data_IF_591677867822
#
_entry.id   IF_591677867822
#
_cell.length_a   1.000
_cell.length_b   1.000
_cell.length_c   1.000
_cell.angle_alpha   90.00
_cell.angle_beta   90.00
_cell.angle_gamma   90.00
#
_symmetry.space_group_name_H-M   'P 1'
#
loop_
_entity.id
_entity.type
_entity.pdbx_description
1 polymer ?
#
# COMPACT_ATOMS: atom_id res chain seq x y z
N UNK A 1 -13.58 18.93 -32.54
CA UNK A 1 -12.96 18.51 -31.75
C UNK A 1 -11.70 17.31 -32.48
N UNK A 2 -10.98 17.54 -33.14
CA UNK A 2 -10.01 16.54 -33.68
C UNK A 2 -9.48 15.57 -33.02
N UNK A 3 -9.84 14.27 -32.93
CA UNK A 3 -8.78 13.43 -32.11
C UNK A 3 -7.48 13.45 -32.71
N UNK A 4 -6.32 13.74 -32.24
CA UNK A 4 -4.99 13.86 -33.06
C UNK A 4 -5.11 11.88 -32.52
N UNK A 5 -4.88 11.18 -33.88
CA UNK A 5 -4.97 9.94 -34.40
C UNK A 5 -3.16 9.93 -34.07
N UNK A 6 -2.96 9.56 -32.11
CA UNK A 6 -1.54 8.93 -32.07
C UNK A 6 -0.74 7.84 -32.94
N UNK A 7 -0.51 7.66 -34.12
CA UNK A 7 -0.16 6.45 -34.88
C UNK A 7 0.24 5.27 -34.13
N UNK A 8 -0.29 3.99 -34.87
CA UNK A 8 -0.90 3.03 -34.33
C UNK A 8 1.12 2.44 -34.23
N UNK A 9 1.67 3.28 -35.10
CA UNK A 9 3.61 2.67 -35.19
C UNK A 9 4.49 3.01 -33.45
N UNK A 10 2.83 3.36 -32.40
CA UNK A 10 4.09 3.79 -31.11
C UNK A 10 3.47 3.23 -30.35
N UNK A 11 2.52 2.35 -30.12
CA UNK A 11 2.09 1.17 -29.29
C UNK A 11 2.74 0.00 -29.51
N UNK A 12 2.98 -0.68 -27.74
CA UNK A 12 3.75 -1.49 -27.54
C UNK A 12 2.81 -2.77 -26.65
N UNK A 13 2.60 -4.07 -27.62
CA UNK A 13 2.09 -5.04 -27.20
C UNK A 13 2.29 -5.74 -26.12
N UNK A 14 1.98 -6.11 -25.30
CA UNK A 14 1.78 -6.09 -23.84
C UNK A 14 0.77 -7.24 -23.24
N UNK A 15 0.59 -8.24 -22.29
CA UNK A 15 0.02 -9.11 -21.67
C UNK A 15 -0.35 -8.00 -20.22
N UNK A 16 -1.93 -8.34 -19.71
CA UNK A 16 -2.10 -7.09 -18.68
C UNK A 16 -3.49 -7.79 -17.95
N UNK A 17 -3.76 -8.02 -16.54
CA UNK A 17 -4.93 -8.52 -15.80
C UNK A 17 -5.58 -7.21 -15.69
N UNK A 18 -6.57 -7.53 -16.73
CA UNK A 18 -8.01 -6.37 -16.72
C UNK A 18 -8.85 -7.32 -16.10
N UNK A 19 -9.68 -6.19 -15.12
CA UNK A 19 -11.35 -6.35 -15.04
C UNK A 19 -12.12 -5.74 -15.62
N UNK A 20 -12.93 -6.36 -15.87
CA UNK A 20 -14.07 -5.57 -17.33
C UNK A 20 -15.30 -4.73 -16.95
N UNK A 21 -15.82 -5.54 -15.51
CA UNK A 21 -17.07 -5.06 -14.44
C UNK A 21 -16.48 -5.46 -13.36
N UNK A 22 -17.68 -4.77 -12.19
CA UNK A 22 -17.40 -5.10 -10.76
C UNK A 22 -17.68 -6.34 -10.01
N UNK A 23 -16.33 -6.83 -9.40
CA UNK A 23 -15.98 -7.81 -8.80
C UNK A 23 -15.79 -8.87 -9.65
N UNK A 24 -15.48 -8.66 -11.01
CA UNK A 24 -15.31 -9.90 -12.00
C UNK A 24 -13.57 -10.33 -12.04
N UNK A 25 -13.66 -11.14 -11.53
CA UNK A 25 -11.97 -12.44 -12.04
C UNK A 25 -10.87 -11.30 -12.77
N UNK A 26 -9.90 -11.22 -11.89
CA UNK A 26 -8.83 -10.85 -13.44
C UNK A 26 -8.40 -11.07 -14.32
N UNK A 27 -8.99 -10.95 -15.68
CA UNK A 27 -8.59 -11.87 -17.15
C UNK A 27 -7.38 -11.27 -17.30
N UNK A 28 -6.35 -12.36 -17.80
CA UNK A 28 -4.98 -11.60 -18.87
C UNK A 28 -5.37 -11.67 -20.38
N UNK A 29 -4.87 -10.44 -20.80
CA UNK A 29 -5.37 -10.17 -21.94
C UNK A 29 -4.33 -9.42 -22.70
N UNK A 30 -4.52 -9.59 -24.05
CA UNK A 30 -3.38 -8.80 -24.56
C UNK A 30 -3.75 -7.39 -24.96
N UNK A 31 -2.99 -6.67 -24.61
CA UNK A 31 -3.56 -5.12 -24.49
C UNK A 31 -2.10 -4.34 -24.92
N UNK A 32 -2.28 -3.20 -25.17
CA UNK A 32 -1.62 -2.49 -26.00
C UNK A 32 -1.29 -1.05 -25.15
N UNK A 33 0.42 -0.61 -25.10
CA UNK A 33 0.21 0.76 -24.38
C UNK A 33 1.23 1.82 -25.00
N UNK A 34 0.62 2.78 -24.77
CA UNK A 34 1.49 3.63 -25.76
C UNK A 34 2.99 4.59 -24.98
N UNK A 35 3.14 5.09 -25.54
CA UNK A 35 5.19 5.71 -25.04
C UNK A 35 4.40 6.80 -24.18
N UNK A 36 5.72 6.75 -23.27
CA UNK A 36 5.66 8.16 -22.05
C UNK A 36 5.62 9.22 -22.61
N UNK A 37 4.96 10.12 -22.15
CA UNK A 37 4.67 11.59 -22.26
C UNK A 37 5.71 12.06 -21.59
N UNK A 38 6.07 13.65 -21.86
CA UNK A 38 6.88 14.12 -21.56
C UNK A 38 8.02 14.31 -20.11
N UNK A 39 7.12 13.81 -18.55
CA UNK A 39 8.03 13.78 -17.43
C UNK A 39 7.23 12.45 -17.05
N UNK A 40 6.91 11.35 -17.53
CA UNK A 40 6.07 9.50 -17.29
C UNK A 40 7.87 8.86 -17.75
N UNK A 41 7.64 7.60 -16.85
CA UNK A 41 8.27 7.00 -17.57
C UNK A 41 7.61 5.99 -17.92
N UNK A 42 8.09 4.90 -18.76
CA UNK A 42 7.89 3.20 -19.25
C UNK A 42 8.72 2.43 -18.26
N UNK A 43 7.93 1.54 -17.54
CA UNK A 43 8.61 0.60 -16.22
C UNK A 43 8.29 -0.64 -17.16
N UNK A 44 9.42 -1.25 -17.54
CA UNK A 44 9.27 -3.00 -17.47
C UNK A 44 8.93 -3.76 -15.90
N UNK A 45 7.40 -3.89 -16.17
CA UNK A 45 7.31 -4.93 -14.20
C UNK A 45 7.64 -6.05 -14.39
N UNK A 46 8.46 -6.12 -13.51
CA UNK A 46 9.32 -7.09 -12.88
C UNK A 46 7.85 -8.24 -11.59
N UNK A 47 7.57 -7.29 -11.12
CA UNK A 47 6.61 -7.95 -10.17
C UNK A 47 6.01 -6.68 -9.35
N UNK A 48 4.68 -7.47 -9.20
CA UNK A 48 3.70 -6.67 -8.25
C UNK A 48 3.12 -7.70 -7.32
N UNK A 49 2.71 -6.89 -6.18
CA UNK A 49 2.31 -6.77 -4.71
C UNK A 49 0.86 -7.17 -4.64
N UNK A 50 -0.01 -8.29 -4.48
CA UNK A 50 -1.54 -8.00 -4.45
C UNK A 50 -1.93 -6.96 -3.02
N UNK A 51 -2.41 -6.26 -2.71
CA UNK A 51 -3.17 -5.15 -1.71
C UNK A 51 -4.64 -5.44 -1.73
N UNK A 52 -4.85 -5.41 -1.02
CA UNK A 52 -6.71 -5.26 -0.17
C UNK A 52 -7.33 -4.38 -1.31
N UNK A 53 -6.73 -2.87 -1.04
CA UNK A 53 -6.95 -1.91 -2.19
C UNK A 53 -7.30 -2.06 -3.65
N UNK A 54 -6.65 -3.51 -4.31
CA UNK A 54 -7.17 -3.65 -5.31
C UNK A 54 -8.04 -4.30 -5.87
N UNK A 55 -8.40 -4.83 -4.38
CA UNK A 55 -9.73 -5.95 -4.05
C UNK A 55 -10.83 -4.78 -3.97
N UNK A 56 -10.60 -3.51 -3.27
CA UNK A 56 -11.62 -2.90 -2.82
C UNK A 56 -12.09 -1.71 -4.29
N UNK A 57 -11.22 -1.65 -5.37
CA UNK A 57 -11.49 -1.05 -5.98
C UNK A 57 -11.69 -1.98 -7.53
N UNK A 58 -11.65 -2.96 -7.47
CA UNK A 58 -12.79 -4.63 -7.98
C UNK A 58 -13.83 -4.33 -8.31
N UNK A 59 -14.02 -4.29 -6.75
CA UNK A 59 -15.58 -4.58 -5.96
C UNK A 59 -16.08 -3.17 -6.14
N UNK A 60 -15.49 -2.02 -6.56
CA UNK A 60 -16.18 -1.26 -6.46
C UNK A 60 -16.62 0.06 -5.18
N UNK A 61 -16.04 -0.77 -4.34
CA UNK A 61 -16.30 -0.38 -2.69
C UNK A 61 -15.67 1.33 -2.69
N UNK A 62 -14.13 2.01 -3.51
CA UNK A 62 -13.97 2.77 -3.82
C UNK A 62 -14.26 2.61 -5.35
N UNK A 63 -14.72 3.89 -6.06
CA UNK A 63 -15.48 3.96 -7.34
C UNK A 63 -14.48 4.18 -8.04
N UNK A 64 -14.13 3.61 -8.93
CA UNK A 64 -13.19 3.54 -10.38
C UNK A 64 -13.52 3.16 -12.05
N UNK A 65 -13.10 4.19 -12.58
CA UNK A 65 -13.53 3.64 -13.86
C UNK A 65 -12.83 2.15 -14.32
N UNK A 66 -14.11 1.57 -15.45
CA UNK A 66 -13.64 0.24 -15.65
C UNK A 66 -14.12 0.06 -16.87
N UNK A 67 -13.75 -0.70 -17.86
CA UNK A 67 -12.78 -1.60 -17.94
C UNK A 67 -11.08 -1.09 -17.01
N UNK A 68 -10.96 -1.48 -16.26
CA UNK A 68 -9.29 -1.32 -16.03
C UNK A 68 -7.97 -1.89 -16.14
N UNK A 69 -6.80 -1.25 -15.87
CA UNK A 69 -6.13 -2.46 -15.29
C UNK A 69 -5.59 -1.74 -13.72
N UNK A 70 -5.33 -2.93 -12.61
CA UNK A 70 -5.28 -2.11 -11.25
C UNK A 70 -3.69 -2.71 -11.13
N UNK A 71 -3.45 -2.86 -9.83
CA UNK A 71 -2.04 -2.52 -9.36
C UNK A 71 -0.91 -1.85 -9.05
N UNK A 72 -0.97 -1.88 -7.61
CA UNK A 72 -0.04 -0.39 -7.07
C UNK A 72 1.12 -0.48 -6.31
N UNK A 73 1.27 -1.60 -6.36
CA UNK A 73 2.64 -2.64 -5.68
C UNK A 73 3.83 -2.80 -6.35
N UNK A 74 4.13 -2.15 -7.34
CA UNK A 74 4.95 -2.52 -9.18
C UNK A 74 6.68 -2.66 -8.62
N UNK A 75 7.49 -3.05 -9.25
CA UNK A 75 8.63 -3.09 -9.18
C UNK A 75 9.36 -3.74 -10.56
N UNK A 76 9.92 -3.09 -11.31
CA UNK A 76 10.55 -3.00 -13.01
C UNK A 76 11.41 -2.39 -12.63
N UNK A 77 12.10 -2.31 -14.05
CA UNK A 77 13.34 -2.00 -14.82
C UNK A 77 12.80 -0.93 -15.93
N UNK A 78 13.38 0.58 -15.62
CA UNK A 78 13.12 1.56 -16.34
C UNK A 78 13.41 1.07 -17.96
N UNK A 79 12.65 1.41 -18.99
CA UNK A 79 12.31 1.19 -20.15
C UNK A 79 12.73 2.14 -20.78
N UNK A 80 11.87 3.55 -21.11
CA UNK A 80 12.00 4.71 -21.20
C UNK A 80 11.78 5.53 -20.65
N UNK A 81 11.82 6.82 -20.72
CA UNK A 81 11.51 7.91 -20.24
C UNK A 81 11.27 9.11 -20.75
N UNK A 82 10.67 10.05 -20.64
CA UNK A 82 10.14 11.39 -21.53
C UNK A 82 11.46 12.24 -21.27
N UNK A 83 10.97 13.55 -22.06
CA UNK A 83 12.22 14.02 -22.45
C UNK A 83 12.17 15.23 -20.95
N UNK A 84 11.49 15.26 -20.01
CA UNK A 84 11.41 16.30 -18.85
C UNK A 84 12.00 15.25 -17.65
N UNK A 85 12.34 13.58 -17.75
CA UNK A 85 12.88 13.09 -16.62
C UNK A 85 13.83 12.83 -16.39
N UNK A 86 14.29 13.48 -14.74
CA UNK A 86 15.84 13.59 -14.43
C UNK A 86 16.01 12.59 -13.62
N UNK A 87 14.84 12.19 -12.72
CA UNK A 87 15.31 11.23 -11.29
C UNK A 87 15.69 9.93 -11.62
N UNK A 88 15.42 9.67 -13.01
CA UNK A 88 16.10 7.67 -13.46
C UNK A 88 15.81 7.61 -15.27
N UNK A 89 16.64 7.02 -15.20
CA UNK A 89 17.27 6.83 -16.67
C UNK A 89 16.80 5.33 -17.25
N UNK A 90 16.85 4.84 -18.04
CA UNK A 90 17.05 3.44 -18.72
C UNK A 90 17.89 2.61 -18.39
N UNK A 91 17.37 1.32 -17.90
CA UNK A 91 18.07 0.06 -17.25
C UNK A 91 17.89 0.37 -15.63
N UNK A 92 17.91 1.80 -15.05
CA UNK A 92 17.28 1.68 -13.59
C UNK A 92 16.38 0.29 -13.01
N UNK A 93 16.56 0.11 -11.84
CA UNK A 93 15.84 -0.86 -11.49
C UNK A 93 14.95 0.29 -10.33
N UNK A 94 13.74 0.00 -10.00
CA UNK A 94 12.63 1.15 -9.41
C UNK A 94 11.58 0.52 -8.75
N UNK A 95 10.98 0.76 -7.65
CA UNK A 95 9.85 0.19 -7.30
C UNK A 95 8.41 1.25 -7.13
N UNK A 96 7.44 1.23 -7.44
CA UNK A 96 6.38 2.44 -7.80
C UNK A 96 5.73 2.61 -6.60
N UNK A 97 5.29 3.74 -6.48
CA UNK A 97 4.48 4.03 -5.30
C UNK A 97 3.21 4.47 -5.51
N UNK A 98 2.66 5.55 -4.52
CA UNK A 98 1.47 6.43 -5.28
C UNK A 98 2.19 7.78 -5.88
N UNK A 99 1.06 8.17 -6.29
CA UNK A 99 1.06 9.59 -6.81
C UNK A 99 0.95 10.54 -6.53
N UNK A 100 1.27 11.54 -6.74
CA UNK A 100 1.42 12.92 -5.97
C UNK A 100 1.49 14.28 -7.39
N UNK A 101 0.99 15.12 -6.92
CA UNK A 101 1.23 16.31 -8.17
C UNK A 101 2.56 16.67 -7.84
N UNK A 102 3.18 16.65 -6.89
CA UNK A 102 4.80 17.64 -6.42
C UNK A 102 4.20 19.07 -6.26
N UNK A 103 3.13 20.03 -6.55
CA UNK A 103 2.90 21.43 -6.74
C UNK A 103 2.21 22.04 -5.58
N UNK A 104 1.22 21.50 -5.10
CA UNK A 104 0.21 21.34 -4.08
C UNK A 104 0.89 21.74 -2.80
N UNK A 105 0.01 22.87 -2.01
CA UNK A 105 1.10 22.98 -0.50
C UNK A 105 1.37 21.94 0.12
N UNK A 106 0.28 21.09 0.05
CA UNK A 106 0.58 19.75 0.95
C UNK A 106 1.68 18.88 0.61
N UNK A 107 2.11 18.75 -0.96
CA UNK A 107 3.21 18.18 -1.41
C UNK A 107 4.61 18.98 -1.07
N UNK A 108 4.77 20.85 -1.22
CA UNK A 108 5.34 21.40 -0.80
C UNK A 108 5.88 21.63 0.87
N UNK A 109 4.53 21.02 1.79
CA UNK A 109 4.86 21.04 3.20
C UNK A 109 5.58 20.08 3.59
N UNK A 110 5.90 18.73 2.42
CA UNK A 110 6.48 17.46 2.69
C UNK A 110 5.33 16.37 3.21
N UNK A 111 3.79 16.41 2.88
CA UNK A 111 3.29 15.60 2.86
C UNK A 111 2.48 15.01 1.59
N UNK A 112 2.96 14.64 0.88
CA UNK A 112 2.54 14.27 -0.21
C UNK A 112 1.66 13.19 -0.48
N UNK A 113 1.45 12.41 0.43
CA UNK A 113 0.46 10.99 0.76
C UNK A 113 -0.79 12.16 0.96
N UNK A 114 -1.01 13.16 1.52
CA UNK A 114 -2.38 14.09 1.68
C UNK A 114 -2.38 14.92 0.64
N UNK A 115 -1.47 14.71 -0.59
CA UNK A 115 -1.70 15.81 -2.04
C UNK A 115 -3.37 15.82 -2.12
N UNK A 116 -3.67 17.27 -2.56
CA UNK A 116 -4.92 18.18 -2.92
C UNK A 116 -5.47 17.25 -3.87
N UNK A 117 -4.89 16.40 -5.01
CA UNK A 117 -5.53 15.59 -5.98
C UNK A 117 -5.01 14.13 -5.75
N UNK A 118 -5.18 13.63 -4.65
CA UNK A 118 -4.57 12.11 -4.57
C UNK A 118 -6.13 11.71 -4.63
N UNK A 119 -7.23 11.93 -4.84
CA UNK A 119 -8.41 11.40 -5.45
C UNK A 119 -7.81 10.69 -6.98
N UNK A 120 -8.10 11.94 -7.61
CA UNK A 120 -8.01 12.04 -9.28
C UNK A 120 -7.25 11.21 -9.62
N UNK A 121 -5.87 11.27 -9.01
CA UNK A 121 -4.38 10.99 -9.53
C UNK A 121 -4.46 9.54 -9.85
N UNK A 122 -4.89 9.08 -8.33
CA UNK A 122 -4.52 7.58 -8.13
C UNK A 122 -5.94 6.79 -8.40
N UNK A 123 -7.60 7.02 -8.57
CA UNK A 123 -8.52 6.27 -8.64
C UNK A 123 -8.93 6.73 -9.76
N UNK A 124 -8.76 7.61 -10.58
CA UNK A 124 -9.52 8.33 -11.43
C UNK A 124 -9.33 7.85 -13.11
N UNK A 125 -8.23 6.86 -12.90
CA UNK A 125 -8.65 5.47 -13.93
C UNK A 125 -7.68 6.31 -15.20
N UNK A 126 -7.30 6.97 -14.96
CA UNK A 126 -6.54 8.12 -15.88
C UNK A 126 -5.63 9.06 -15.56
N UNK A 127 -4.89 9.49 -16.67
CA UNK A 127 -3.87 11.15 -16.27
C UNK A 127 -5.22 12.40 -15.90
N UNK A 128 -4.66 13.10 -15.62
CA UNK A 128 -5.40 14.26 -15.03
C UNK A 128 -6.08 15.13 -16.20
N UNK A 129 -5.92 15.11 -17.47
CA UNK A 129 -6.60 15.24 -18.52
C UNK A 129 -7.46 14.19 -18.87
N UNK A 130 -7.90 13.38 -18.33
CA UNK A 130 -8.80 11.91 -18.86
C UNK A 130 -7.86 11.41 -19.42
N UNK A 131 -6.96 11.67 -20.20
CA UNK A 131 -6.34 10.27 -21.04
C UNK A 131 -5.39 9.27 -20.66
N UNK A 132 -5.88 8.14 -21.40
CA UNK A 132 -5.35 7.12 -20.53
C UNK A 132 -3.89 6.56 -21.98
N UNK A 133 -3.36 5.68 -21.27
CA UNK A 133 -2.09 4.87 -22.06
C UNK A 133 -2.31 3.53 -22.64
N UNK A 134 -3.64 2.89 -22.06
CA UNK A 134 -3.72 1.52 -22.86
C UNK A 134 -5.05 1.41 -23.24
N UNK A 135 -5.36 0.55 -24.18
CA UNK A 135 -6.14 0.08 -25.18
C UNK A 135 -5.88 -1.37 -24.84
N UNK A 136 -7.26 -2.25 -25.16
CA UNK A 136 -7.39 -3.78 -25.60
C UNK A 136 -7.09 -4.17 -27.27
N UNK A 137 -6.87 -5.09 -27.05
CA UNK A 137 -6.78 -5.57 -28.92
C UNK A 137 -8.00 -5.47 -29.94
N UNK A 138 -9.05 -4.87 -29.65
CA UNK A 138 -9.87 -4.27 -30.54
C UNK A 138 -9.87 -2.23 -30.42
N UNK A 139 -9.00 -2.08 -29.46
CA UNK A 139 -8.89 -0.36 -29.49
C UNK A 139 -9.91 -0.06 -28.56
N UNK A 140 -10.41 -0.43 -27.83
CA UNK A 140 -11.04 -0.11 -26.59
C UNK A 140 -10.37 0.86 -25.71
N UNK A 141 -10.68 1.74 -25.22
CA UNK A 141 -9.74 2.34 -24.18
C UNK A 141 -9.84 1.16 -22.54
N UNK A 142 -8.72 1.08 -21.64
CA UNK A 142 -8.56 0.65 -20.74
C UNK A 142 -8.43 1.15 -20.05
N UNK A 143 -8.83 1.65 -18.68
CA UNK A 143 -8.86 2.63 -17.90
C UNK A 143 -7.05 2.14 -17.10
N UNK A 144 -6.09 2.83 -16.60
CA UNK A 144 -4.71 2.59 -16.22
C UNK A 144 -4.29 3.67 -15.47
N UNK A 145 -3.66 4.11 -14.80
CA UNK A 145 -2.81 4.86 -13.97
C UNK A 145 -3.35 4.80 -12.69
N UNK A 146 -4.22 3.39 -12.42
CA UNK A 146 -3.97 3.28 -11.12
C UNK A 146 -2.96 2.98 -10.11
N UNK A 147 -2.91 3.99 -9.29
CA UNK A 147 -1.80 4.89 -8.38
C UNK A 147 -1.18 5.32 -9.24
N UNK A 148 -1.40 6.02 -10.25
CA UNK A 148 0.09 6.35 -11.15
C UNK A 148 0.68 5.20 -11.82
N UNK A 149 0.46 3.81 -11.64
CA UNK A 149 1.18 3.21 -12.61
C UNK A 149 0.30 1.39 -12.93
N UNK A 150 -0.58 1.29 -12.31
CA UNK A 150 -1.83 0.03 -13.27
C UNK A 150 -0.70 -1.10 -13.26
N UNK A 151 0.17 -1.61 -12.54
CA UNK A 151 1.39 -2.87 -12.62
C UNK A 151 1.05 -4.03 -12.53
N UNK A 152 -0.39 -4.35 -12.72
CA UNK A 152 -0.56 -6.14 -13.23
C UNK A 152 -0.99 -6.32 -14.41
N UNK A 153 0.32 -5.56 -15.20
CA UNK A 153 0.58 -5.79 -16.35
C UNK A 153 2.21 -5.97 -16.51
N UNK A 154 2.87 -6.41 -18.19
CA UNK A 154 4.35 -6.40 -18.06
C UNK A 154 4.88 -5.05 -17.88
N UNK A 155 4.26 -3.66 -19.07
CA UNK A 155 4.20 -2.59 -19.04
C UNK A 155 3.43 -1.53 -17.99
N UNK A 156 3.73 -0.55 -17.21
CA UNK A 156 3.40 0.77 -16.63
C UNK A 156 3.70 1.94 -17.03
N UNK A 157 3.22 2.68 -17.24
CA UNK A 157 3.85 4.03 -17.55
C UNK A 157 3.00 4.85 -15.81
N UNK A 158 4.31 5.08 -14.93
CA UNK A 158 4.80 5.57 -14.21
C UNK A 158 4.80 7.08 -14.58
N UNK A 159 4.89 8.08 -13.40
CA UNK A 159 5.99 9.69 -13.37
C UNK A 159 7.15 9.37 -12.96
N UNK A 160 7.95 10.45 -12.84
CA UNK A 160 8.65 10.04 -12.21
C UNK A 160 8.91 10.40 -10.28
N UNK A 161 7.51 11.14 -10.35
CA UNK A 161 7.27 11.20 -8.52
C UNK A 161 6.88 9.89 -8.11
N UNK A 162 6.35 9.13 -8.67
CA UNK A 162 5.89 8.27 -8.14
C UNK A 162 6.82 6.85 -8.44
N UNK A 163 8.24 6.65 -8.88
CA UNK A 163 9.30 5.89 -9.37
C UNK A 163 10.33 5.97 -8.29
N UNK A 164 10.26 4.70 -7.54
CA UNK A 164 12.05 5.08 -6.58
C UNK A 164 12.88 4.37 -7.04
N UNK A 165 14.23 4.77 -7.29
CA UNK A 165 15.14 4.21 -8.12
C UNK A 165 15.80 3.18 -6.67
N UNK A 166 16.00 1.99 -6.74
CA UNK A 166 16.45 1.19 -6.00
C UNK A 166 17.99 0.54 -6.00
N UNK A 167 18.96 -0.15 -5.83
CA UNK A 167 20.33 -0.88 -5.77
C UNK A 167 19.75 -2.14 -6.30
N UNK A 168 20.60 -2.51 -7.39
CA UNK A 168 20.01 -3.74 -8.36
C UNK A 168 20.85 -5.03 -7.53
N UNK A 169 21.66 -5.05 -6.33
CA UNK A 169 21.77 -6.16 -5.42
C UNK A 169 20.92 -6.98 -5.01
N UNK A 170 18.99 -6.21 -4.38
CA UNK A 170 17.75 -7.04 -4.14
C UNK A 170 17.57 -7.29 -5.38
N UNK A 171 16.52 -8.40 -5.37
CA UNK A 171 15.69 -8.82 -6.72
C UNK A 171 14.16 -7.92 -6.08
N UNK A 172 13.88 -7.54 -7.29
CA UNK A 172 12.44 -6.66 -7.53
C UNK A 172 10.92 -6.97 -7.33
N UNK A 173 11.23 -8.71 -7.25
CA UNK A 173 10.28 -9.53 -6.33
C UNK A 173 9.90 -9.13 -5.22
N UNK A 174 11.15 -8.98 -4.31
CA UNK A 174 11.39 -8.86 -3.07
C UNK A 174 10.43 -7.49 -2.64
N UNK A 175 11.04 -5.81 -3.41
CA UNK A 175 11.11 -4.98 -3.20
C UNK A 175 9.77 -4.73 -3.83
N UNK A 176 8.91 -5.04 -4.55
CA UNK A 176 7.68 -4.60 -4.74
C UNK A 176 6.65 -4.05 -3.95
N UNK A 177 6.50 -4.89 -2.73
CA UNK A 177 5.57 -4.48 -1.90
C UNK A 177 5.85 -3.61 -0.85
N UNK A 178 7.24 -2.97 -1.06
CA UNK A 178 7.31 -1.86 -0.45
C UNK A 178 6.85 -0.31 -1.15
N UNK A 179 6.21 -0.33 -2.17
CA UNK A 179 5.51 0.62 -3.04
C UNK A 179 4.40 1.25 -1.98
N UNK A 180 3.79 0.25 -0.65
CA UNK A 180 2.29 0.52 -0.57
C UNK A 180 2.07 -0.04 0.93
N UNK A 181 1.95 -1.72 1.20
CA UNK A 181 1.72 -1.94 2.38
C UNK A 181 2.32 -2.08 3.24
N UNK A 182 3.96 -2.09 3.08
CA UNK A 182 4.92 -2.09 4.26
C UNK A 182 5.42 -0.86 4.45
N UNK A 183 5.47 0.15 3.26
CA UNK A 183 5.87 1.30 3.75
C UNK A 183 4.75 2.38 4.89
N UNK A 184 3.43 1.87 4.23
CA UNK A 184 2.42 2.37 4.92
C UNK A 184 2.43 1.98 6.38
N UNK A 185 2.48 0.61 6.97
CA UNK A 185 2.70 0.53 8.30
C UNK A 185 4.22 0.83 8.90
N UNK A 186 5.25 1.02 8.40
CA UNK A 186 6.55 0.98 8.70
C UNK A 186 6.25 2.98 8.67
N UNK A 187 5.57 3.73 7.99
CA UNK A 187 5.19 4.81 7.74
C UNK A 187 4.60 5.31 9.30
N UNK A 188 3.55 4.90 9.36
CA UNK A 188 2.39 5.32 10.61
C UNK A 188 3.46 5.35 12.27
N UNK A 189 3.99 4.00 11.95
CA UNK A 189 4.87 4.12 12.92
C UNK A 189 6.11 4.74 13.49
N UNK A 190 6.89 5.26 12.63
CA UNK A 190 7.80 5.95 12.54
C UNK A 190 7.84 7.80 11.80
N UNK A 191 7.16 7.77 11.21
CA UNK A 191 6.69 9.15 10.19
C UNK A 191 5.22 9.96 11.24
N UNK A 192 4.52 9.08 10.72
CA UNK A 192 2.61 9.87 11.18
C UNK A 192 2.96 9.85 12.94
N UNK A 193 2.54 8.85 13.42
CA UNK A 193 2.62 8.62 15.05
C UNK A 193 3.91 9.14 16.12
N UNK A 194 4.79 8.95 15.18
CA UNK A 194 6.16 9.05 15.96
C UNK A 194 6.44 8.02 17.15
N UNK A 195 6.02 6.36 17.22
CA UNK A 195 6.12 6.13 18.05
C UNK A 195 7.70 6.47 18.69
N UNK A 196 7.51 6.51 20.19
CA UNK A 196 8.78 6.66 20.95
C UNK A 196 9.27 5.79 21.67
N UNK A 197 10.76 5.75 21.80
CA UNK A 197 11.66 4.59 22.64
C UNK A 197 10.34 4.55 24.37
N UNK A 198 10.48 2.99 24.84
CA UNK A 198 9.67 3.05 25.86
C UNK A 198 8.24 2.70 25.23
N UNK A 199 7.44 3.43 24.48
CA UNK A 199 5.76 3.21 24.91
C UNK A 199 5.33 1.71 24.63
N UNK A 200 4.00 1.74 24.62
CA UNK A 200 3.35 0.72 24.32
C UNK A 200 2.57 1.09 22.91
N UNK A 201 2.72 0.05 21.91
CA UNK A 201 2.37 0.21 20.28
C UNK A 201 1.49 -1.57 20.57
N UNK A 202 0.20 -0.73 19.73
CA UNK A 202 -0.66 -2.26 19.82
C UNK A 202 -1.39 -1.75 18.43
N UNK A 203 -1.00 -3.38 17.16
CA UNK A 203 -1.29 -2.97 15.67
C UNK A 203 -2.76 -3.96 16.10
N UNK A 204 -3.90 -3.43 15.40
CA UNK A 204 -5.19 -4.19 15.62
C UNK A 204 -5.24 -4.64 14.12
N UNK A 205 -5.40 -5.92 13.87
CA UNK A 205 -4.97 -6.50 12.28
C UNK A 205 -2.99 -6.61 12.07
N UNK A 206 -3.21 -7.89 11.88
CA UNK A 206 -1.96 -8.71 11.41
C UNK A 206 -1.20 -9.09 10.37
N UNK A 207 -2.41 -8.30 9.48
CA UNK A 207 -1.98 -7.95 7.97
C UNK A 207 -0.69 -7.74 7.63
N UNK A 208 -0.26 -7.67 6.23
CA UNK A 208 0.75 -6.34 5.99
C UNK A 208 1.37 -5.46 6.65
N UNK A 209 0.58 -4.87 6.28
CA UNK A 209 0.63 -3.34 7.02
C UNK A 209 0.86 -3.33 8.51
N UNK A 210 0.07 -4.22 8.82
CA UNK A 210 0.28 -4.23 10.98
C UNK A 210 1.72 -5.30 10.83
N UNK A 211 2.12 -6.04 10.19
CA UNK A 211 3.13 -6.35 10.90
C UNK A 211 4.61 -6.21 10.22
N UNK A 212 4.54 -4.70 9.33
CA UNK A 212 4.94 -3.68 8.90
C UNK A 212 5.38 -2.68 10.28
N UNK A 213 3.72 -2.51 10.76
CA UNK A 213 4.27 -1.71 11.96
C UNK A 213 4.94 -2.19 12.96
N UNK A 214 4.68 -3.29 13.12
CA UNK A 214 4.86 -3.94 14.40
C UNK A 214 6.62 -3.96 14.27
N UNK A 215 7.31 -4.87 13.45
CA UNK A 215 8.86 -4.37 13.24
C UNK A 215 9.13 -3.02 13.35
N UNK A 216 8.20 -1.89 12.82
CA UNK A 216 8.54 -0.65 12.82
C UNK A 216 8.50 0.02 14.04
N UNK A 217 7.58 -0.57 15.32
CA UNK A 217 8.38 -0.32 16.51
C UNK A 217 9.09 -0.79 17.27
N UNK A 218 9.54 -2.01 16.61
CA UNK A 218 10.47 -2.39 17.16
C UNK A 218 11.83 -1.44 17.28
N UNK A 219 11.69 -1.37 15.82
CA UNK A 219 12.75 -0.40 15.30
C UNK A 219 12.94 1.01 16.25
N UNK A 220 11.63 1.49 16.76
CA UNK A 220 11.36 2.56 16.99
C UNK A 220 11.73 2.93 18.40
N UNK A 221 11.96 1.44 19.31
CA UNK A 221 12.28 1.32 20.99
C UNK A 221 11.44 1.01 21.63
N UNK A 222 9.91 0.80 21.15
CA UNK A 222 8.78 0.62 21.79
C UNK A 222 9.25 -0.66 23.14
N UNK A 223 8.58 -0.51 24.03
CA UNK A 223 8.75 -1.44 24.80
C UNK A 223 7.67 -2.77 25.49
N UNK A 224 6.87 -2.51 24.81
CA UNK A 224 5.70 -3.33 25.09
C UNK A 224 4.81 -3.10 23.58
N UNK A 225 4.96 -3.88 22.49
CA UNK A 225 4.14 -4.43 21.14
C UNK A 225 2.99 -5.69 20.95
N UNK A 226 1.99 -4.86 21.07
CA UNK A 226 1.14 -5.80 21.47
C UNK A 226 0.67 -6.44 19.59
N UNK A 227 0.38 -7.39 19.49
CA UNK A 227 -0.54 -7.86 18.04
C UNK A 227 -1.71 -8.31 18.17
N UNK A 228 -2.91 -7.63 17.88
CA UNK A 228 -4.61 -8.35 18.21
C UNK A 228 -4.56 -8.59 16.47
N UNK A 229 -4.97 -9.86 16.74
CA UNK A 229 -5.65 -10.45 15.15
C UNK A 229 -6.39 -11.92 15.48
N UNK A 230 -7.35 -12.16 14.55
CA UNK A 230 -8.23 -13.18 15.42
C UNK A 230 -7.42 -14.53 14.31
N UNK A 231 -6.09 -14.66 13.77
CA UNK A 231 -5.61 -15.75 13.27
C UNK A 231 -4.04 -16.18 13.93
N UNK A 232 -4.56 -17.19 14.72
CA UNK A 232 -3.23 -17.38 15.45
C UNK A 232 -2.23 -17.62 14.89
N UNK A 233 -1.47 -17.77 13.47
CA UNK A 233 -0.48 -18.26 12.68
C UNK A 233 -0.14 -16.96 12.39
N UNK A 234 -0.65 -15.75 12.07
CA UNK A 234 -0.42 -14.30 12.10
C UNK A 234 0.64 -13.65 13.48
N UNK A 235 -0.17 -14.18 14.24
CA UNK A 235 -0.17 -14.25 15.51
C UNK A 235 1.42 -14.66 16.11
N UNK A 236 1.47 -15.75 15.92
CA UNK A 236 2.69 -16.38 16.06
C UNK A 236 4.52 -15.35 15.08
N UNK A 237 3.78 -15.35 13.64
CA UNK A 237 4.69 -14.77 13.03
C UNK A 237 4.56 -13.47 13.89
N UNK A 238 3.63 -12.65 14.40
CA UNK A 238 3.76 -11.30 15.03
C UNK A 238 4.79 -11.44 16.43
N UNK A 239 4.78 -12.25 17.20
CA UNK A 239 6.58 -12.81 18.00
C UNK A 239 7.68 -12.87 17.14
N UNK A 240 7.27 -13.28 16.16
CA UNK A 240 8.77 -13.28 15.75
C UNK A 240 9.32 -11.95 15.27
N UNK A 241 8.58 -11.72 14.57
CA UNK A 241 8.36 -9.79 13.78
C UNK A 241 8.53 -8.79 15.39
N UNK A 242 8.86 -9.33 16.27
CA UNK A 242 8.83 -8.18 17.30
C UNK A 242 7.87 -7.68 18.10
N UNK A 243 6.52 -8.86 18.19
CA UNK A 243 5.68 -8.27 19.20
C UNK A 243 5.95 -8.73 20.54
N UNK A 244 5.97 -8.23 21.28
CA UNK A 244 6.21 -8.59 22.78
C UNK A 244 5.00 -10.03 23.49
N UNK A 245 3.60 -9.24 23.07
CA UNK A 245 2.53 -10.16 23.40
C UNK A 245 1.61 -9.81 22.59
N UNK A 246 0.32 -11.07 22.33
CA UNK A 246 -0.07 -11.59 21.34
C UNK A 246 -1.64 -11.59 21.96
N UNK A 247 -2.75 -10.99 21.77
CA UNK A 247 -4.31 -11.18 21.67
C UNK A 247 -4.69 -11.60 20.39
N UNK A 248 -5.59 -12.96 20.81
CA UNK A 248 -6.28 -13.57 19.85
C UNK A 248 -7.45 -12.60 20.52
N UNK A 249 -8.54 -11.86 19.62
CA UNK A 249 -9.90 -11.34 19.51
C UNK A 249 -10.88 -12.42 19.19
N UNK A 250 -10.46 -13.92 19.26
CA UNK A 250 -11.78 -14.94 19.45
C UNK A 250 -12.16 -15.57 20.73
N UNK A 251 -10.66 -14.90 21.09
CA UNK A 251 -10.52 -15.67 23.06
C UNK A 251 -11.01 -15.06 23.86
N UNK A 252 -11.43 -13.82 23.61
CA UNK A 252 -12.14 -13.19 24.48
C UNK A 252 -11.86 -10.92 23.98
N UNK A 253 -12.39 -10.23 24.81
CA UNK A 253 -12.24 -8.59 25.02
C UNK A 253 -11.15 -8.44 24.34
N UNK A 254 -10.53 -7.88 23.28
CA UNK A 254 -9.08 -7.21 23.51
C UNK A 254 -8.79 -6.10 23.91
N UNK A 255 -9.88 -5.12 24.37
CA UNK A 255 -9.65 -4.06 25.37
C UNK A 255 -9.16 -4.41 26.30
N UNK A 256 -9.76 -5.36 27.35
CA UNK A 256 -9.54 -5.51 28.35
C UNK A 256 -8.39 -6.61 28.30
N UNK A 257 -7.53 -7.35 27.09
CA UNK A 257 -7.00 -7.54 27.13
C UNK A 257 -5.49 -7.19 27.25
N UNK A 258 -5.22 -5.83 26.39
CA UNK A 258 -4.84 -4.52 26.49
C UNK A 258 -4.41 -3.96 27.25
N UNK A 259 -5.50 -3.32 28.43
CA UNK A 259 -5.34 -3.19 30.01
C UNK A 259 -4.97 -4.19 30.72
N UNK A 260 -5.00 -5.45 30.44
CA UNK A 260 -4.10 -6.10 31.76
C UNK A 260 -2.87 -6.07 31.34
N UNK A 261 -2.37 -6.08 30.23
CA UNK A 261 -0.97 -6.45 29.70
C UNK A 261 -0.64 -4.56 30.32
N UNK A 262 -0.95 -3.54 29.71
CA UNK A 262 -0.63 -2.16 30.26
C UNK A 262 -0.61 -1.92 31.45
N UNK A 263 -1.14 -2.90 32.61
CA UNK A 263 -1.63 -2.47 33.96
C UNK A 263 -2.70 -1.59 34.32
N UNK A 264 -3.94 -1.71 33.63
CA UNK A 264 -4.58 -0.64 33.41
C UNK A 264 -4.32 0.79 33.30
N UNK A 265 -3.58 0.73 32.19
CA UNK A 265 -2.92 2.33 31.96
C UNK A 265 -3.53 2.53 30.43
N UNK A 266 -3.87 1.32 29.71
CA UNK A 266 -3.72 1.41 28.10
C UNK A 266 -2.92 1.84 27.95
N UNK A 267 -2.65 1.81 26.09
CA UNK A 267 -1.44 1.89 25.27
C UNK A 267 -1.27 2.84 24.71
N UNK A 268 -0.07 3.27 24.70
CA UNK A 268 0.01 4.98 23.82
C UNK A 268 -0.22 5.22 22.66
N UNK A 269 0.03 3.87 22.03
CA UNK A 269 -0.24 4.16 20.33
C UNK A 269 -1.02 3.02 20.09
N UNK A 270 -1.96 3.29 19.15
CA UNK A 270 -2.76 2.19 18.57
C UNK A 270 -3.02 2.24 16.94
N UNK A 271 -2.37 1.08 16.22
CA UNK A 271 -2.60 0.92 14.87
C UNK A 271 -3.84 0.51 13.95
N UNK A 272 -5.07 1.32 13.61
CA UNK A 272 -6.30 0.03 13.34
C UNK A 272 -5.62 -0.32 11.62
N UNK A 273 -5.55 -1.75 11.09
CA UNK A 273 -4.97 -1.98 10.27
C UNK A 273 -5.71 -3.16 9.63
N UNK A 274 -7.54 -3.05 10.12
CA UNK A 274 -8.37 -4.41 9.58
C UNK A 274 -9.09 -3.44 8.79
N UNK A 275 -9.67 -2.36 8.76
CA UNK A 275 -10.95 -1.19 8.19
C UNK A 275 -11.95 -1.99 8.37
N UNK A 276 -12.16 -2.45 9.76
CA UNK A 276 -13.41 -2.84 10.55
C UNK A 276 -13.87 -2.06 11.44
N UNK A 277 -15.17 -1.33 10.98
CA UNK A 277 -15.34 -0.04 12.44
C UNK A 277 -15.23 -0.81 13.39
N UNK A 278 -15.97 -2.00 14.26
CA UNK A 278 -15.66 -2.37 15.48
C UNK A 278 -14.30 -3.06 15.86
N UNK A 279 -13.32 -2.96 14.82
CA UNK A 279 -12.13 -3.14 15.35
C UNK A 279 -10.98 -1.47 15.74
N UNK A 280 -12.01 -0.72 15.00
CA UNK A 280 -11.64 0.75 15.06
C UNK A 280 -11.79 1.09 16.23
N UNK A 281 -13.15 0.88 16.98
CA UNK A 281 -13.63 1.04 17.96
C UNK A 281 -13.20 0.33 18.93
N UNK A 282 -12.70 -0.46 18.88
CA UNK A 282 -11.76 -1.48 20.26
C UNK A 282 -10.50 -0.56 20.11
N UNK A 283 -9.80 -0.48 18.73
CA UNK A 283 -8.45 0.28 19.15
C UNK A 283 -8.05 1.51 19.78
N UNK A 284 -9.23 2.23 19.44
CA UNK A 284 -9.48 3.63 20.11
C UNK A 284 -9.85 3.64 21.94
N UNK A 285 -10.71 2.49 22.39
CA UNK A 285 -10.91 1.86 23.84
C UNK A 285 -9.27 1.49 24.70
N UNK A 286 -8.74 0.95 23.52
CA UNK A 286 -7.38 0.19 24.20
C UNK A 286 -6.75 1.05 24.30
N UNK A 287 -6.95 2.51 24.11
CA UNK A 287 -5.63 4.29 24.13
C UNK A 287 -5.85 4.37 25.81
N UNK A 288 -4.27 4.51 26.33
CA UNK A 288 -4.33 5.34 27.47
C UNK A 288 -4.59 6.67 27.64
N UNK A 289 -4.68 7.47 28.88
CA UNK A 289 -4.35 8.80 28.53
C UNK A 289 -3.48 9.47 27.73
N UNK A 290 -3.77 10.82 26.78
CA UNK A 290 -3.04 11.34 25.84
C UNK A 290 -2.16 10.33 24.55
N UNK A 291 -3.13 8.89 24.79
CA UNK A 291 -2.71 7.70 23.66
C UNK A 291 -3.11 8.60 22.22
N UNK A 292 -2.79 7.85 21.13
CA UNK A 292 -3.05 8.15 19.63
C UNK A 292 -2.95 6.45 19.05
N UNK A 293 -4.47 6.77 18.42
CA UNK A 293 -5.45 5.80 17.61
C UNK A 293 -4.86 6.29 15.79
N UNK A 294 -3.73 5.71 15.22
CA UNK A 294 -3.70 5.72 13.86
C UNK A 294 -4.86 4.68 12.71
N UNK A 295 -5.52 5.32 12.04
CA UNK A 295 -6.44 4.60 11.13
C UNK A 295 -6.18 4.89 9.71
N UNK A 296 -5.51 3.32 9.42
CA UNK A 296 -4.49 2.78 8.21
C UNK A 296 -6.09 1.86 7.40
N UNK A 297 -6.76 1.75 8.12
CA UNK A 297 -7.84 0.53 6.89
C UNK A 297 -8.99 0.98 6.01
N UNK A 298 -8.72 0.84 4.91
CA UNK A 298 -9.45 1.12 4.18
C UNK A 298 -11.47 0.64 4.38
N UNK A 299 -11.93 1.32 4.67
CA UNK A 299 -13.44 1.16 4.69
C UNK A 299 -14.11 1.64 3.32
N UNK A 300 -14.84 0.65 3.16
CA UNK A 300 -16.17 1.49 2.07
C UNK A 300 -16.30 2.78 2.43
N UNK A 301 -17.05 3.65 2.01
CA UNK A 301 -17.20 5.05 1.75
C UNK A 301 -18.29 5.00 2.17
N UNK A 302 -18.56 6.46 3.46
CA UNK A 302 -19.81 6.74 4.55
C UNK A 302 -19.82 5.50 5.71
N UNK A 303 -18.58 4.78 5.82
CA UNK A 303 -18.64 4.09 7.11
C UNK A 303 -18.78 4.71 8.32
N UNK A 304 -19.75 4.99 9.45
CA UNK A 304 -19.40 5.48 10.56
C UNK A 304 -18.80 4.70 11.52
N UNK A 305 -18.12 5.25 12.97
CA UNK A 305 -17.78 4.87 13.78
C UNK A 305 -17.84 5.36 15.02
N UNK A 306 -19.57 5.06 15.85
CA UNK A 306 -19.64 5.93 17.37
C UNK A 306 -18.52 5.50 18.01
N UNK A 307 -18.22 6.23 18.90
CA UNK A 307 -17.76 6.40 20.38
C UNK A 307 -18.29 7.45 21.32
N UNK A 308 -18.11 7.16 22.12
CA UNK A 308 -18.46 8.34 23.79
C UNK A 308 -17.88 9.42 23.69
N UNK A 309 -18.10 10.52 23.72
CA UNK A 309 -16.83 11.57 23.33
C UNK A 309 -16.67 11.90 24.85
N UNK A 310 -16.78 11.46 25.93
CA UNK A 310 -16.20 11.54 27.11
C UNK A 310 -14.98 10.91 27.31
N UNK A 311 -14.74 9.30 26.75
CA UNK A 311 -13.93 8.22 26.39
C UNK A 311 -13.05 8.82 25.66
N UNK A 312 -12.82 9.71 25.11
CA UNK A 312 -12.22 10.39 24.10
C UNK A 312 -11.32 11.72 24.72
N UNK A 313 -12.63 12.56 25.02
CA UNK A 313 -12.62 14.07 25.90
C UNK A 313 -11.35 13.74 27.31
N UNK A 314 -11.75 13.41 27.98
CA UNK A 314 -11.24 13.38 29.37
C UNK A 314 -10.04 12.91 29.54
N UNK A 315 -9.71 11.10 28.95
CA UNK A 315 -8.16 10.92 28.33
C UNK A 315 -7.64 11.67 27.40
N UNK A 316 -8.25 12.93 26.93
CA UNK A 316 -7.43 13.41 25.91
C UNK A 316 -6.71 12.54 25.00
N UNK A 317 -7.27 11.58 24.46
CA UNK A 317 -6.80 10.66 23.15
C UNK A 317 -6.85 11.51 21.96
N UNK A 318 -5.99 10.96 20.72
CA UNK A 318 -6.09 11.54 19.50
C UNK A 318 -6.78 10.64 19.01
N UNK A 319 -7.12 10.80 17.54
CA UNK A 319 -7.65 10.03 16.39
C UNK A 319 -7.04 10.54 15.53
N UNK A 320 -6.10 9.75 14.32
CA UNK A 320 -5.70 10.60 13.14
C UNK A 320 -5.68 9.12 12.13
N UNK A 321 -5.59 9.96 10.83
CA UNK A 321 -5.85 9.00 9.77
C UNK A 321 -4.51 9.17 9.22
N UNK A 322 -4.11 8.23 8.71
CA UNK A 322 -2.85 7.77 7.81
C UNK A 322 -2.87 7.05 6.31
N UNK A 323 -2.02 8.12 5.78
CA UNK A 323 -2.21 7.20 4.76
C UNK A 323 -1.19 7.28 3.73
N UNK A 324 -0.50 6.04 3.58
CA UNK A 324 0.90 5.68 2.78
C UNK A 324 2.13 5.75 4.12
N UNK A 325 1.59 6.23 4.88
CA UNK A 325 2.91 6.21 6.17
C UNK A 325 2.88 7.65 6.37
N UNK A 326 2.17 8.91 5.74
CA UNK A 326 2.62 9.89 5.35
C UNK A 326 4.04 10.03 5.11
N UNK A 327 4.89 9.50 4.43
CA UNK A 327 6.09 9.16 3.78
C UNK A 327 6.45 9.80 2.40
N UNK A 328 7.41 10.46 2.37
CA UNK A 328 8.00 10.52 1.00
C UNK A 328 8.67 9.21 0.85
N UNK A 329 8.17 8.71 -0.57
CA UNK A 329 8.50 7.20 -0.87
C UNK A 329 10.05 7.29 -1.27
N UNK A 330 10.37 8.26 -1.79
CA UNK A 330 12.17 8.62 -2.54
C UNK A 330 13.10 8.15 -1.66
N UNK A 331 12.90 8.46 -0.23
CA UNK A 331 13.49 8.72 1.20
C UNK A 331 13.46 7.37 1.46
N UNK A 332 11.78 7.45 2.05
CA UNK A 332 11.75 6.06 2.92
C UNK A 332 11.75 4.54 2.32
N UNK A 333 11.51 4.50 1.17
CA UNK A 333 11.64 3.13 0.52
C UNK A 333 13.22 2.65 0.82
N UNK A 334 13.91 3.34 0.31
CA UNK A 334 15.39 3.15 0.82
C UNK A 334 15.84 2.98 1.78
N UNK A 335 15.53 3.64 2.95
CA UNK A 335 15.46 3.29 4.58
C UNK A 335 14.78 1.97 5.13
N UNK A 336 13.81 1.56 4.55
CA UNK A 336 13.38 0.36 4.91
C UNK A 336 14.37 -1.05 4.31
N UNK A 337 15.23 -0.71 3.20
CA UNK A 337 15.93 -1.56 2.37
C UNK A 337 17.01 -1.89 3.21
N UNK A 338 17.35 -0.78 3.97
CA UNK A 338 18.66 -0.47 4.68
C UNK A 338 18.21 -1.38 6.22
N UNK A 339 17.36 -0.84 6.34
CA UNK A 339 16.82 -1.75 7.71
C UNK A 339 16.20 -3.62 7.50
N UNK A 340 16.48 -3.25 6.05
CA UNK A 340 16.23 -4.68 5.74
C UNK A 340 17.64 -5.47 5.82
N UNK A 341 18.53 -4.57 5.24
CA UNK A 341 19.70 -5.31 5.04
C UNK A 341 20.90 -5.56 6.57
N UNK A 342 20.09 -4.66 7.65
CA UNK A 342 20.53 -4.89 8.84
C UNK A 342 20.11 -6.06 9.36
N UNK A 343 19.11 -6.77 8.87
CA UNK A 343 18.17 -7.83 9.38
C UNK A 343 16.79 -7.32 10.54
N UNK A 344 16.63 -5.61 10.57
CA UNK A 344 16.15 -5.03 11.75
C UNK A 344 14.29 -4.81 11.05
N UNK A 345 14.16 -5.18 9.61
CA UNK A 345 13.16 -5.20 8.82
C UNK A 345 12.99 -6.58 8.23
N UNK A 346 12.78 -7.55 8.32
CA UNK A 346 12.44 -8.57 7.50
C UNK A 346 11.03 -8.83 7.14
N UNK A 347 11.27 -8.11 6.48
CA UNK A 347 9.84 -8.24 5.42
C UNK A 347 9.35 -9.27 4.49
N UNK A 348 10.48 -9.75 3.96
CA UNK A 348 10.59 -10.94 2.78
C UNK A 348 9.85 -12.21 3.35
N UNK A 349 9.59 -12.44 5.19
CA UNK A 349 8.69 -12.92 5.63
C UNK A 349 7.54 -13.30 5.41
N UNK A 350 6.89 -11.86 5.24
CA UNK A 350 5.66 -11.45 4.49
C UNK A 350 5.26 -12.34 3.40
N UNK A 351 5.98 -12.55 1.94
CA UNK A 351 5.63 -12.40 0.39
C UNK A 351 5.91 -14.16 0.48
N UNK A 352 4.96 -14.15 -0.36
CA UNK A 352 4.69 -15.43 -1.13
C UNK A 352 4.68 -15.20 -2.76
N UNK A 353 5.36 -15.83 -3.17
CA UNK A 353 5.33 -15.87 -4.58
C UNK A 353 4.48 -16.17 -5.53
N UNK A 354 3.32 -15.73 -6.47
CA UNK A 354 3.10 -16.40 -7.43
C UNK A 354 3.13 -16.30 -8.96
N UNK A 355 3.00 -17.01 -10.25
CA UNK A 355 2.87 -16.88 -10.90
C UNK A 355 1.71 -15.64 -11.73
N UNK A 356 2.26 -14.60 -12.58
CA UNK A 356 0.95 -14.08 -13.05
C UNK A 356 -0.10 -14.24 -13.69
N UNK A 357 -0.27 -15.58 -14.31
CA UNK A 357 -1.34 -16.40 -14.35
C UNK A 357 -2.34 -16.85 -13.30
N UNK A 358 -1.56 -16.96 -12.16
CA UNK A 358 -2.09 -17.06 -10.75
C UNK A 358 -3.18 -16.03 -10.27
N UNK A 359 -2.82 -14.83 -10.66
CA UNK A 359 -3.52 -14.02 -10.23
C UNK A 359 -4.55 -13.74 -9.20
N UNK A 360 -5.56 -14.75 -9.71
CA UNK A 360 -7.12 -14.53 -8.93
C UNK A 360 -6.68 -15.56 -7.82
N UNK A 361 -6.09 -16.45 -8.03
CA UNK A 361 -5.87 -17.78 -6.89
C UNK A 361 -5.06 -16.78 -5.68
N UNK A 362 -3.69 -15.75 -6.39
CA UNK A 362 -3.23 -14.50 -5.24
C UNK A 362 -4.22 -14.13 -4.36
N UNK A 363 -5.27 -13.34 -5.21
CA UNK A 363 -6.21 -12.61 -4.13
C UNK A 363 -6.78 -13.65 -3.57
N UNK A 364 -7.54 -14.67 -4.01
CA UNK A 364 -8.16 -15.60 -2.91
C UNK A 364 -7.87 -15.86 -1.84
N UNK A 365 -6.09 -16.29 -2.05
CA UNK A 365 -5.58 -16.85 -0.84
C UNK A 365 -4.83 -15.33 -0.12
N UNK A 366 -5.17 -14.14 -0.48
CA UNK A 366 -4.47 -12.96 0.47
C UNK A 366 -6.29 -12.38 1.38
N UNK A 367 -7.47 -12.74 0.58
CA UNK A 367 -8.74 -12.84 1.34
C UNK A 367 -8.97 -13.19 2.08
N UNK A 368 -8.67 -14.74 2.04
CA UNK A 368 -9.38 -16.05 2.88
C UNK A 368 -7.88 -15.77 4.11
N UNK A 369 -6.99 -14.99 4.06
CA UNK A 369 -5.76 -14.95 4.78
C UNK A 369 -4.74 -16.35 4.62
N UNK A 370 -5.13 -16.83 4.31
CA UNK A 370 -4.00 -17.87 3.82
C UNK A 370 -2.32 -17.59 3.35
N UNK A 371 -2.24 -16.45 2.66
CA UNK A 371 -1.19 -15.19 2.55
C UNK A 371 -1.35 -14.01 2.74
N UNK A 372 -0.09 -13.86 3.72
CA UNK A 372 -0.03 -12.17 4.00
C UNK A 372 0.16 -11.28 3.02
N UNK A 373 1.07 -11.18 2.32
CA UNK A 373 1.67 -10.76 1.03
C UNK A 373 1.75 -11.54 -0.54
N UNK A 374 1.02 -11.57 -1.17
CA UNK A 374 0.87 -12.16 -2.04
C UNK A 374 1.95 -11.15 -3.51
N UNK A 375 2.97 -12.02 -4.23
CA UNK A 375 3.66 -11.35 -5.03
C UNK A 375 3.74 -12.23 -6.69
N UNK A 376 3.10 -11.18 -7.26
CA UNK A 376 3.00 -11.81 -8.75
C UNK A 376 4.76 -11.07 -9.39
N UNK A 377 4.67 -12.35 -10.10
CA UNK A 377 6.12 -12.69 -10.96
C UNK A 377 5.71 -12.58 -12.37
N UNK A 378 5.61 -11.40 -12.92
CA UNK A 378 4.97 -10.79 -14.04
C UNK A 378 6.34 -10.55 -15.42
N UNK A 379 7.36 -10.33 -15.29
CA UNK A 379 8.70 -10.24 -15.91
C UNK A 379 9.54 -10.84 -15.59
N UNK A 380 10.55 -10.73 -16.19
CA UNK A 380 12.30 -10.71 -15.45
C UNK A 380 13.11 -9.21 -16.15
N UNK A 381 14.04 -9.10 -14.81
CA UNK A 381 15.09 -8.61 -14.56
C UNK A 381 16.30 -8.22 -15.80
#
# INVERSE_FOLDING_TARGET
>A
MERTEMADSEMRSMKAAVTRTKGAAFQIEDVRIGAPRHDEVLVRVVACGVCHTDIVVRDQDFESPLPAILGHEGAGVVEAVGENVHRVAPGDHVVMSYMFCGECYLCDSGHPAHCLHVGPINFGGGRLDGSTSAEDAKGEVLHDHFFGQSSFAQYAIASQNNVVKVDKDLPLELLAPLGCGLQTGAGAVLNAMKVSPGSTFAAFGTGAVGLSAVMAARIAGATRIIAVDVNPERLKLALELGATHTVNSRDGDPVAAVQEITGGRGADFTLECSGRPEVLRQAIDALGFFGTCGIVGATKMGTEVPFDVNSVMIPAKKIMGVVQGDVISETFIPTLIEFYRQGRFPFDRLIKHYDFADINQAVEDSEQGRTIKPVLRIGVA
#
